data_IF_581295407230
#
_entry.id   IF_581295407230
#
_cell.length_a   1.000
_cell.length_b   1.000
_cell.length_c   1.000
_cell.angle_alpha   90.00
_cell.angle_beta   90.00
_cell.angle_gamma   90.00
#
_symmetry.space_group_name_H-M   'P 1'
#
loop_
_entity.id
_entity.type
_entity.pdbx_description
1 polymer ?
#
# COMPACT_ATOMS: atom_id res chain seq x y z
N UNK A 1 -5.75 -7.03 -26.65
CA UNK A 1 -6.96 -8.11 -26.66
C UNK A 1 -6.07 -9.20 -25.83
N UNK A 2 -7.04 -8.63 -24.32
CA UNK A 2 -7.32 -9.23 -23.23
C UNK A 2 -6.18 -10.25 -22.62
N UNK A 3 -5.17 -9.52 -21.59
CA UNK A 3 -4.23 -10.00 -20.56
C UNK A 3 -5.09 -9.81 -19.56
N UNK A 4 -6.36 -10.55 -19.68
CA UNK A 4 -7.23 -10.68 -18.31
C UNK A 4 -6.69 -12.45 -17.54
N UNK A 5 -6.91 -12.46 -16.22
CA UNK A 5 -6.41 -13.55 -15.53
C UNK A 5 -4.79 -14.23 -15.36
N UNK A 6 -4.16 -13.28 -14.72
CA UNK A 6 -3.11 -13.78 -14.36
C UNK A 6 -3.43 -13.59 -12.74
N UNK A 7 -4.01 -14.90 -11.98
CA UNK A 7 -4.45 -15.18 -10.81
C UNK A 7 -3.39 -14.30 -9.89
N UNK A 8 -3.42 -13.47 -9.27
CA UNK A 8 -2.96 -13.00 -8.30
C UNK A 8 -3.72 -13.41 -6.93
N UNK A 9 -4.76 -14.34 -6.83
CA UNK A 9 -5.32 -15.08 -5.45
C UNK A 9 -4.08 -15.41 -4.36
N UNK A 10 -2.68 -15.27 -4.62
CA UNK A 10 -1.77 -15.74 -3.79
C UNK A 10 -0.58 -15.07 -3.58
N UNK A 11 -0.11 -14.13 -4.09
CA UNK A 11 1.47 -13.54 -3.79
C UNK A 11 1.53 -12.05 -4.00
N UNK A 12 0.92 -11.47 -2.93
CA UNK A 12 0.61 -9.84 -2.67
C UNK A 12 2.00 -8.50 -3.17
N UNK A 13 2.80 -9.13 -2.46
CA UNK A 13 4.03 -9.09 -2.47
C UNK A 13 5.22 -8.81 -4.15
N UNK A 14 4.79 -9.95 -4.95
CA UNK A 14 4.98 -10.31 -6.07
C UNK A 14 4.54 -9.36 -7.25
N UNK A 15 3.21 -9.29 -7.11
CA UNK A 15 2.15 -8.50 -7.89
C UNK A 15 2.54 -6.60 -7.73
N UNK A 16 2.99 -6.63 -6.77
CA UNK A 16 3.14 -5.31 -6.23
C UNK A 16 4.61 -4.14 -7.22
N UNK A 17 5.93 -5.15 -7.13
CA UNK A 17 6.57 -4.88 -7.99
C UNK A 17 6.83 -5.38 -9.61
N UNK A 18 5.54 -6.15 -9.78
CA UNK A 18 5.40 -5.72 -11.44
C UNK A 18 4.55 -4.97 -11.66
N UNK A 19 3.65 -3.86 -10.92
CA UNK A 19 2.52 -3.23 -10.94
C UNK A 19 3.82 -1.52 -11.20
N UNK A 20 4.73 -1.82 -10.17
CA UNK A 20 5.46 -0.63 -10.46
C UNK A 20 6.36 0.03 -11.66
N UNK A 21 6.84 -1.82 -12.15
CA UNK A 21 7.56 -1.71 -13.45
C UNK A 21 6.25 -1.34 -14.67
N UNK A 22 4.91 -1.53 -14.76
CA UNK A 22 4.06 -1.20 -15.24
C UNK A 22 3.46 -0.05 -15.80
N UNK A 23 3.65 0.30 -14.28
CA UNK A 23 3.03 1.80 -14.17
C UNK A 23 4.58 3.12 -14.76
N UNK A 24 6.11 2.24 -14.42
CA UNK A 24 7.28 3.29 -15.06
C UNK A 24 6.68 3.26 -16.74
N UNK A 25 6.64 2.35 -17.23
CA UNK A 25 6.51 2.19 -18.52
C UNK A 25 5.40 2.66 -18.94
N UNK A 26 3.44 2.48 -18.45
CA UNK A 26 2.59 3.35 -18.85
C UNK A 26 2.71 4.90 -19.07
N UNK A 27 2.99 5.61 -17.78
CA UNK A 27 3.29 6.38 -17.76
C UNK A 27 4.67 7.75 -18.69
N UNK A 28 5.71 6.34 -19.16
CA UNK A 28 6.40 6.80 -20.35
C UNK A 28 5.74 6.68 -21.31
N UNK A 29 4.53 6.28 -21.82
CA UNK A 29 3.89 5.52 -22.84
C UNK A 29 2.99 6.40 -23.00
N UNK A 30 2.35 7.28 -24.29
CA UNK A 30 1.05 8.00 -24.60
C UNK A 30 0.35 7.47 -24.32
N UNK A 31 -0.20 5.96 -23.85
CA UNK A 31 -1.58 5.61 -23.80
C UNK A 31 -1.85 5.50 -22.74
N UNK A 32 -2.35 6.40 -22.49
CA UNK A 32 -3.59 7.16 -21.33
C UNK A 32 -4.40 5.62 -20.35
N UNK A 33 -5.20 4.79 -21.84
CA UNK A 33 -6.45 3.68 -21.16
C UNK A 33 -5.38 2.92 -20.18
N UNK A 34 -4.42 2.32 -20.63
CA UNK A 34 -3.56 1.68 -20.13
C UNK A 34 -3.30 1.53 -18.88
N UNK A 35 -2.85 2.79 -18.49
CA UNK A 35 -2.46 3.53 -17.48
C UNK A 35 -3.53 3.28 -16.66
N UNK A 36 -4.75 3.71 -17.01
CA UNK A 36 -6.05 3.86 -15.91
C UNK A 36 -6.28 2.38 -15.15
N UNK A 37 -6.27 1.33 -15.85
CA UNK A 37 -6.70 0.22 -15.57
C UNK A 37 -5.53 -0.36 -14.77
N UNK A 38 -4.31 0.05 -14.99
CA UNK A 38 -3.29 -0.29 -14.44
C UNK A 38 -3.05 0.34 -12.76
N UNK A 39 -3.64 1.31 -13.08
CA UNK A 39 -3.93 2.13 -11.69
C UNK A 39 -4.97 1.70 -10.79
N UNK A 40 -5.87 1.14 -11.48
CA UNK A 40 -6.73 0.31 -10.65
C UNK A 40 -6.36 -0.68 -9.69
N UNK A 41 -6.13 -1.88 -11.30
CA UNK A 41 -5.68 -3.12 -10.16
C UNK A 41 -4.33 -2.92 -9.51
N UNK A 42 -3.79 -2.52 -9.47
CA UNK A 42 -2.83 -1.80 -8.21
C UNK A 42 -3.09 -1.40 -6.87
N UNK A 43 -4.16 -0.78 -7.12
CA UNK A 43 -4.59 0.04 -6.06
C UNK A 43 -6.22 -1.09 -4.79
N UNK A 44 -6.07 -2.13 -5.99
CA UNK A 44 -7.22 -3.30 -5.86
C UNK A 44 -6.29 -4.33 -4.78
N UNK A 45 -5.13 -4.31 -5.25
CA UNK A 45 -4.04 -5.47 -4.47
C UNK A 45 -4.12 -4.69 -3.27
N UNK A 46 -3.37 -3.81 -3.38
CA UNK A 46 -2.84 -2.85 -2.15
C UNK A 46 -3.99 -2.67 -1.00
N UNK A 47 -5.58 -2.77 -1.46
CA UNK A 47 -6.57 -2.74 -0.72
C UNK A 47 -6.67 -3.98 0.04
N UNK A 48 -6.41 -5.01 -0.88
CA UNK A 48 -6.72 -6.50 -0.42
C UNK A 48 -4.72 -6.84 0.07
N UNK A 49 -4.44 -6.59 0.61
CA UNK A 49 -3.08 -6.66 1.40
C UNK A 49 -2.90 -6.11 2.96
N UNK A 50 -3.98 -5.20 3.39
CA UNK A 50 -4.56 -4.58 4.60
C UNK A 50 -3.51 -4.27 4.58
N UNK A 51 -2.40 -3.51 4.25
CA UNK A 51 -1.50 -3.07 5.56
C UNK A 51 -1.58 -1.19 5.34
N UNK A 52 -1.63 -0.34 6.22
CA UNK A 52 -2.05 0.56 6.21
C UNK A 52 -1.51 1.61 5.57
N UNK A 53 0.02 1.62 5.56
CA UNK A 53 0.65 2.51 4.13
C UNK A 53 0.03 2.51 2.82
N UNK A 54 -0.56 1.13 2.42
CA UNK A 54 -0.87 0.76 0.80
C UNK A 54 -2.11 1.49 0.95
N UNK A 55 -3.03 1.88 2.04
CA UNK A 55 -4.17 2.61 1.85
C UNK A 55 -3.59 4.19 0.95
N UNK A 56 -2.42 4.79 1.91
CA UNK A 56 -2.67 6.11 1.07
C UNK A 56 -2.25 6.15 -0.14
N UNK A 57 -1.11 4.89 -0.22
CA UNK A 57 -0.96 4.73 -1.95
C UNK A 57 -2.04 4.07 -2.66
N UNK A 58 -2.91 3.34 -2.39
CA UNK A 58 -3.75 3.35 -2.97
C UNK A 58 -5.28 3.71 -3.22
N UNK A 59 -5.17 4.67 -2.22
CA UNK A 59 -5.89 6.33 -2.75
C UNK A 59 -5.02 7.02 -3.44
N UNK A 60 -4.12 7.26 -3.85
CA UNK A 60 -3.49 8.11 -4.63
C UNK A 60 -3.63 7.36 -6.22
N UNK A 61 -3.96 6.59 -6.53
CA UNK A 61 -3.81 5.44 -7.73
C UNK A 61 -5.11 5.46 -7.97
N UNK A 62 -5.77 5.13 -7.61
CA UNK A 62 -7.49 5.24 -7.38
C UNK A 62 -8.17 6.94 -8.06
N UNK A 63 -7.45 8.35 -7.25
CA UNK A 63 -7.43 9.61 -8.28
C UNK A 63 -6.63 9.37 -9.43
N UNK A 64 -5.77 9.05 -9.85
CA UNK A 64 -4.92 8.86 -11.09
C UNK A 64 -5.76 8.00 -12.18
N UNK A 65 -6.62 7.06 -11.88
CA UNK A 65 -7.41 6.18 -12.49
C UNK A 65 -8.22 6.96 -12.65
N UNK A 66 -9.18 7.46 -11.74
CA UNK A 66 -10.25 8.11 -11.97
C UNK A 66 -10.08 9.25 -13.02
N UNK A 67 -8.82 10.13 -12.48
CA UNK A 67 -9.15 11.12 -13.59
C UNK A 67 -8.82 11.02 -14.89
N UNK A 68 -8.03 9.70 -15.78
CA UNK A 68 -7.60 9.44 -16.68
C UNK A 68 -9.00 8.44 -16.96
N UNK A 69 -9.81 8.16 -16.47
CA UNK A 69 -11.09 7.76 -17.09
C UNK A 69 -12.09 9.16 -17.35
N UNK A 70 -12.08 9.48 -16.19
CA UNK A 70 -12.86 10.58 -16.51
C UNK A 70 -12.41 11.49 -17.84
N UNK A 71 -11.29 11.84 -17.83
CA UNK A 71 -10.38 12.41 -19.11
C UNK A 71 -11.16 11.92 -20.94
N UNK A 72 -11.54 10.42 -20.54
CA UNK A 72 -11.16 9.78 -21.67
C UNK A 72 -12.80 9.20 -21.98
N UNK A 73 -13.76 9.44 -20.97
CA UNK A 73 -15.25 8.98 -20.89
C UNK A 73 -15.40 7.63 -20.60
N UNK A 74 -14.29 6.54 -20.28
CA UNK A 74 -14.62 5.43 -19.86
C UNK A 74 -15.32 4.87 -18.78
N UNK A 75 -16.40 5.15 -18.81
CA UNK A 75 -17.58 5.06 -17.82
C UNK A 75 -17.45 3.88 -17.01
N UNK A 76 -17.23 2.76 -17.55
CA UNK A 76 -17.18 1.12 -16.47
C UNK A 76 -16.11 1.00 -15.43
N UNK A 77 -14.77 2.00 -15.93
CA UNK A 77 -13.62 1.89 -14.74
C UNK A 77 -13.90 3.09 -14.12
N UNK A 78 -15.05 4.13 -14.42
CA UNK A 78 -15.16 5.06 -13.54
C UNK A 78 -16.19 4.43 -12.39
N UNK A 79 -16.84 3.62 -12.42
CA UNK A 79 -18.24 2.91 -11.84
C UNK A 79 -17.20 1.88 -11.12
N UNK A 80 -16.39 0.88 -11.38
CA UNK A 80 -15.34 0.45 -10.70
C UNK A 80 -14.62 0.98 -9.52
N UNK A 81 -13.99 2.38 -9.43
CA UNK A 81 -13.16 3.01 -8.57
C UNK A 81 -13.74 3.47 -7.23
N UNK A 82 -14.93 4.16 -7.71
CA UNK A 82 -16.31 4.44 -6.40
C UNK A 82 -15.98 3.23 -5.38
N UNK A 83 -16.72 2.37 -5.42
CA UNK A 83 -16.79 1.61 -4.36
C UNK A 83 -14.95 1.30 -3.79
N UNK A 84 -14.06 1.49 -4.44
CA UNK A 84 -12.80 1.40 -3.56
C UNK A 84 -12.29 2.67 -3.05
N UNK A 85 -12.41 3.70 -3.69
CA UNK A 85 -12.25 5.18 -2.62
C UNK A 85 -13.39 5.00 -1.49
N UNK A 86 -14.40 4.86 -1.63
CA UNK A 86 -15.37 4.89 -0.21
C UNK A 86 -14.48 3.91 0.92
N UNK A 87 -14.06 2.61 0.34
CA UNK A 87 -13.91 1.48 1.60
C UNK A 87 -12.33 2.15 2.20
N UNK A 88 -11.30 2.99 1.45
CA UNK A 88 -10.48 3.65 1.74
C UNK A 88 -10.23 4.95 2.42
N UNK A 89 -11.63 5.41 2.45
CA UNK A 89 -11.71 7.24 3.00
C UNK A 89 -12.24 6.83 4.40
N UNK A 90 -13.39 5.99 4.66
CA UNK A 90 -13.74 5.12 5.59
C UNK A 90 -12.59 4.93 6.60
N UNK A 91 -11.44 4.71 6.53
CA UNK A 91 -10.32 3.92 7.21
C UNK A 91 -9.72 5.34 7.75
N UNK A 92 -9.57 5.24 9.34
CA UNK A 92 -9.15 6.77 9.82
C UNK A 92 -7.90 6.62 9.95
N UNK A 93 -7.15 7.90 9.40
CA UNK A 93 -5.68 7.89 9.18
C UNK A 93 -4.89 7.08 9.97
N UNK A 94 -5.54 7.31 11.46
CA UNK A 94 -4.76 6.69 12.96
C UNK A 94 -4.80 5.39 13.10
N UNK A 95 -5.84 4.71 12.53
CA UNK A 95 -5.94 3.05 12.16
C UNK A 95 -5.22 3.27 10.86
N UNK A 96 -4.99 3.30 10.46
CA UNK A 96 -3.55 3.08 9.18
C UNK A 96 -2.13 2.64 10.27
N UNK A 97 -1.95 4.30 10.50
CA UNK A 97 -0.54 4.57 11.28
C UNK A 97 -0.73 3.56 12.47
N UNK A 98 -1.52 3.18 12.80
CA UNK A 98 -1.17 1.82 14.54
C UNK A 98 -1.24 1.04 13.93
N UNK A 99 -1.99 0.04 13.05
CA UNK A 99 -1.51 -1.15 12.43
C UNK A 99 -0.31 -1.37 11.43
N UNK A 100 0.08 -0.40 10.72
CA UNK A 100 1.44 0.14 10.37
C UNK A 100 2.64 -0.77 11.19
N UNK A 101 2.49 0.33 12.39
CA UNK A 101 3.43 0.57 13.47
C UNK A 101 3.13 -1.12 14.28
N UNK A 102 2.04 -1.48 14.09
CA UNK A 102 2.13 -3.14 14.61
C UNK A 102 2.41 -4.34 13.71
N UNK A 103 2.45 -3.90 12.45
CA UNK A 103 2.73 -4.93 11.36
C UNK A 103 3.99 -4.50 11.10
N UNK A 104 5.13 -3.52 10.94
CA UNK A 104 6.50 -3.44 11.28
C UNK A 104 6.63 -3.86 12.56
N UNK A 105 6.34 -3.85 13.56
CA UNK A 105 6.61 -5.02 14.97
C UNK A 105 6.60 -6.26 14.74
N UNK A 106 5.96 -6.96 14.08
CA UNK A 106 5.88 -8.27 14.01
C UNK A 106 6.61 -8.90 12.73
N UNK A 107 6.80 -7.91 11.94
CA UNK A 107 8.25 -7.83 10.61
C UNK A 107 9.72 -8.23 11.79
N UNK A 108 9.65 -6.99 12.69
CA UNK A 108 11.25 -7.02 13.73
C UNK A 108 11.01 -7.93 14.61
N UNK A 109 9.78 -8.38 15.11
CA UNK A 109 9.82 -9.72 15.85
C UNK A 109 9.97 -11.13 15.03
N UNK A 110 9.72 -11.44 14.14
CA UNK A 110 9.74 -12.79 12.95
C UNK A 110 11.33 -12.53 12.33
N UNK A 111 12.29 -11.28 12.66
CA UNK A 111 13.32 -11.39 11.88
C UNK A 111 13.95 -11.89 13.17
N UNK A 112 13.99 -11.56 14.26
CA UNK A 112 14.42 -11.98 15.41
C UNK A 112 14.26 -13.12 15.89
N UNK A 113 13.36 -13.58 16.19
CA UNK A 113 12.79 -15.02 15.85
C UNK A 113 13.86 -16.35 14.91
N UNK A 114 13.71 -15.69 13.78
CA UNK A 114 14.27 -16.70 12.91
C UNK A 114 15.42 -16.17 12.82
N UNK A 115 16.48 -15.54 13.67
CA UNK A 115 17.89 -15.36 13.99
C UNK A 115 17.96 -16.04 15.51
N UNK A 116 16.87 -16.80 15.37
CA UNK A 116 17.43 -17.54 16.87
C UNK A 116 17.10 -17.31 18.17
N UNK A 117 17.32 -15.94 18.49
CA UNK A 117 16.70 -15.33 19.45
C UNK A 117 15.89 -15.75 20.21
N UNK A 118 16.08 -15.72 22.04
CA UNK A 118 15.32 -16.00 22.84
C UNK A 118 14.28 -14.98 22.95
N UNK A 119 12.97 -14.91 23.56
CA UNK A 119 12.08 -14.15 23.91
C UNK A 119 12.64 -13.11 24.75
N UNK A 120 13.65 -13.32 25.89
CA UNK A 120 14.59 -12.39 26.15
C UNK A 120 15.33 -11.47 26.03
N UNK A 121 15.94 -12.36 24.86
CA UNK A 121 16.90 -11.17 23.88
C UNK A 121 16.09 -10.23 22.63
N UNK A 122 15.06 -10.85 22.17
CA UNK A 122 13.85 -10.27 21.72
C UNK A 122 13.41 -9.43 22.61
N UNK A 123 13.07 -9.37 23.49
CA UNK A 123 12.79 -8.03 24.12
C UNK A 123 13.71 -6.77 24.43
N UNK A 124 14.73 -7.08 24.54
CA UNK A 124 15.69 -6.41 24.71
C UNK A 124 16.25 -6.07 24.11
N UNK A 125 16.67 -6.19 22.60
CA UNK A 125 16.78 -5.40 21.70
C UNK A 125 15.93 -4.73 20.97
N UNK A 126 14.75 -5.01 21.28
CA UNK A 126 13.36 -4.55 20.37
C UNK A 126 13.04 -3.46 21.75
N UNK A 127 13.57 -3.34 22.91
CA UNK A 127 13.45 -2.40 23.65
C UNK A 127 14.47 -1.07 23.43
N UNK A 128 15.61 -1.36 23.22
CA UNK A 128 16.76 -0.67 22.67
C UNK A 128 16.05 0.00 21.23
N UNK A 129 15.46 -0.60 20.50
CA UNK A 129 15.48 -0.31 19.21
C UNK A 129 14.12 0.84 19.62
N UNK A 130 12.66 0.36 20.52
CA UNK A 130 11.58 1.32 20.03
C UNK A 130 12.20 2.74 21.61
N UNK A 131 13.47 3.04 21.34
CA UNK A 131 14.36 3.62 22.62
C UNK A 131 14.46 4.76 21.39
N UNK A 132 14.34 5.06 20.57
CA UNK A 132 14.19 6.16 19.17
C UNK A 132 12.84 6.72 18.57
N UNK A 133 11.82 5.97 19.20
CA UNK A 133 11.03 6.46 18.82
C UNK A 133 10.83 7.70 20.00
N UNK A 134 11.01 8.00 21.00
CA UNK A 134 10.96 8.98 21.83
C UNK A 134 12.00 10.24 21.69
N UNK A 135 12.58 10.24 20.12
CA UNK A 135 13.06 11.22 19.93
C UNK A 135 12.42 11.87 18.73
N UNK A 136 11.72 11.44 17.84
CA UNK A 136 10.29 11.51 16.82
C UNK A 136 9.37 12.70 17.18
N UNK A 137 9.08 12.32 18.89
CA UNK A 137 7.77 12.97 19.23
C UNK A 137 8.33 14.19 20.37
N UNK A 138 9.62 14.89 20.23
CA UNK A 138 10.30 15.70 20.79
C UNK A 138 10.24 16.94 19.99
N UNK A 139 9.77 16.92 18.17
CA UNK A 139 9.47 17.84 17.17
C UNK A 139 7.97 18.57 17.03
N UNK A 140 7.09 18.04 18.03
CA UNK A 140 5.44 18.83 18.07
C UNK A 140 5.54 19.08 19.12
N UNK A 141 6.74 19.64 19.83
CA UNK A 141 6.25 20.57 20.92
C UNK A 141 7.52 21.52 21.36
N UNK A 142 7.47 22.44 20.17
CA UNK A 142 8.33 23.50 20.97
C UNK A 142 8.71 24.83 20.05
N UNK A 143 7.75 25.62 20.33
CA UNK A 143 7.70 26.87 18.93
C UNK A 143 6.57 27.52 18.90
#
# INVERSE_FOLDING_TARGET
LLGLTAGTKGKPAQAIIHFEAELVFSRASSFKPGLASTCYDYAETLIEGNGASDNAQARLLLEESLSISTELGMHPLMQSVRPLQERVSDRPVWASAYADGLAQREVEVLGLVTAGKIDREIAEELFIGVNTVGNHLRSTKQG
#
